data_IF_305497665573
#
_entry.id   IF_305497665573
#
_cell.length_a   1.000
_cell.length_b   1.000
_cell.length_c   1.000
_cell.angle_alpha   90.00
_cell.angle_beta   90.00
_cell.angle_gamma   90.00
#
_symmetry.space_group_name_H-M   'P 1'
#
loop_
_entity.id
_entity.type
_entity.pdbx_description
1 polymer ?
#
# COMPACT_ATOMS: atom_id res chain seq x y z
N UNK A 1 -18.89 0.49 8.26
CA UNK A 1 -19.24 -0.01 9.96
C UNK A 1 -18.48 -1.40 10.52
N UNK A 2 -17.94 -0.59 11.49
CA UNK A 2 -16.51 -1.69 12.42
C UNK A 2 -18.09 -2.44 13.15
N UNK A 3 -18.14 -4.07 12.76
CA UNK A 3 -18.85 -4.71 13.77
C UNK A 3 -18.72 -4.53 15.01
N UNK A 4 -17.54 -4.73 15.61
CA UNK A 4 -17.11 -5.17 16.59
C UNK A 4 -16.88 -3.47 17.67
N UNK A 5 -16.80 -2.79 17.07
CA UNK A 5 -16.80 -1.22 17.84
C UNK A 5 -16.76 -1.13 19.39
N UNK A 6 -18.06 -2.08 19.77
CA UNK A 6 -18.41 -2.29 20.59
C UNK A 6 -18.07 -3.40 21.84
N UNK A 7 -16.88 -3.76 21.39
CA UNK A 7 -16.02 -5.16 21.69
C UNK A 7 -14.52 -4.56 21.72
N UNK A 8 -14.05 -3.30 21.04
CA UNK A 8 -12.35 -2.69 21.51
C UNK A 8 -12.55 -1.86 22.46
N UNK A 9 -11.24 -2.24 23.31
CA UNK A 9 -10.53 -1.61 24.60
C UNK A 9 -10.09 -0.15 23.92
N UNK A 10 -10.45 0.60 24.80
CA UNK A 10 -9.53 2.02 24.20
C UNK A 10 -8.46 1.48 24.26
N UNK A 11 -7.27 2.61 23.90
CA UNK A 11 -5.94 2.42 24.05
C UNK A 11 -5.36 1.11 23.23
N UNK A 12 -6.01 0.08 22.68
CA UNK A 12 -5.56 -1.07 21.81
C UNK A 12 -5.05 -0.41 20.14
N UNK A 13 -4.33 -0.68 19.92
CA UNK A 13 -3.47 -0.31 18.86
C UNK A 13 -4.25 -0.73 17.45
N UNK A 14 -4.67 -0.05 16.31
CA UNK A 14 -5.28 -0.62 15.24
C UNK A 14 -4.00 -0.69 13.86
N UNK A 15 -3.63 -1.63 13.88
CA UNK A 15 -2.80 -2.11 12.86
C UNK A 15 -4.13 -2.35 11.49
N UNK A 16 -3.86 -1.42 10.33
CA UNK A 16 -4.53 -1.19 9.22
C UNK A 16 -3.83 -2.23 8.25
N UNK A 17 -4.54 -3.25 7.37
CA UNK A 17 -3.24 -3.69 6.13
C UNK A 17 -3.84 -3.72 4.90
N UNK A 18 -5.54 -2.63 5.16
CA UNK A 18 -6.14 -2.23 4.01
C UNK A 18 -5.64 -1.50 3.59
N UNK A 19 -5.70 -1.73 1.83
CA UNK A 19 -5.22 -0.58 0.94
C UNK A 19 -6.20 0.28 0.15
N UNK A 20 -6.43 0.89 -0.34
CA UNK A 20 -7.63 1.75 -1.11
C UNK A 20 -8.40 2.92 -0.59
N UNK A 21 -9.41 3.77 -1.24
CA UNK A 21 -9.90 4.65 -0.85
C UNK A 21 -11.49 4.73 -0.89
N UNK A 22 -12.30 4.96 0.31
CA UNK A 22 -13.88 4.98 0.25
C UNK A 22 -14.19 5.98 -1.28
N UNK A 23 -14.83 5.36 -1.88
CA UNK A 23 -15.50 5.47 -2.94
C UNK A 23 -16.58 7.03 -2.69
N UNK A 24 -17.40 6.82 -1.74
CA UNK A 24 -18.30 8.08 -0.89
C UNK A 24 -17.89 9.47 -0.62
N UNK A 25 -16.43 9.11 0.32
CA UNK A 25 -16.16 9.76 1.49
C UNK A 25 -14.50 10.75 0.63
N UNK A 26 -14.47 9.55 -0.14
CA UNK A 26 -12.97 9.72 -0.73
C UNK A 26 -11.70 10.08 0.35
N UNK A 27 -12.28 8.88 1.78
CA UNK A 27 -11.12 8.59 2.73
C UNK A 27 -10.46 7.54 2.40
N UNK A 28 -9.43 7.74 2.94
CA UNK A 28 -7.89 6.71 3.80
C UNK A 28 -9.13 5.91 4.30
N UNK A 29 -8.76 4.20 4.53
CA UNK A 29 -8.97 3.73 5.71
C UNK A 29 -8.22 4.28 7.14
N UNK A 30 -7.42 4.87 7.21
CA UNK A 30 -6.97 5.36 8.31
C UNK A 30 -8.14 6.58 9.29
N UNK A 31 -8.62 7.62 8.02
CA UNK A 31 -9.32 8.44 8.33
C UNK A 31 -10.72 7.84 8.80
N UNK A 32 -11.34 7.15 8.41
CA UNK A 32 -12.64 6.26 8.04
C UNK A 32 -12.37 5.68 10.11
N UNK A 33 -11.24 4.94 10.09
CA UNK A 33 -10.64 4.36 11.35
C UNK A 33 -11.02 5.56 12.51
N UNK A 34 -10.23 6.44 12.61
CA UNK A 34 -10.70 7.54 13.40
C UNK A 34 -11.84 8.49 13.47
N UNK A 35 -12.32 8.82 12.91
CA UNK A 35 -13.86 9.05 13.04
C UNK A 35 -14.38 7.48 13.58
N UNK A 36 -14.56 6.06 13.91
CA UNK A 36 -15.28 5.15 14.59
C UNK A 36 -14.18 4.45 15.81
N UNK A 37 -13.15 4.72 15.90
CA UNK A 37 -12.21 4.50 17.08
C UNK A 37 -11.19 5.57 17.34
N UNK A 38 -12.01 6.56 17.74
CA UNK A 38 -11.34 8.18 18.14
C UNK A 38 -10.42 7.63 19.74
N UNK A 39 -9.79 7.02 20.06
CA UNK A 39 -9.43 6.17 20.99
C UNK A 39 -8.00 5.34 20.95
N UNK A 40 -8.06 4.94 19.55
CA UNK A 40 -7.12 4.25 19.43
C UNK A 40 -6.26 4.21 18.81
N UNK A 41 -4.84 4.10 18.74
CA UNK A 41 -3.84 4.72 18.39
C UNK A 41 -3.95 3.96 17.20
N UNK A 42 -3.63 4.81 15.47
CA UNK A 42 -3.42 4.63 14.13
C UNK A 42 -2.75 3.51 13.58
N UNK A 43 -2.46 2.47 13.22
CA UNK A 43 -0.92 2.19 12.16
C UNK A 43 -1.43 1.82 11.05
N UNK A 44 -0.71 1.79 10.20
CA UNK A 44 -0.85 1.43 8.50
C UNK A 44 0.23 0.40 8.46
N UNK A 45 0.42 -0.74 7.90
CA UNK A 45 1.33 -1.31 7.37
C UNK A 45 1.31 -1.63 5.97
N UNK A 46 2.18 -1.52 5.68
CA UNK A 46 2.22 -1.55 3.95
C UNK A 46 3.66 -1.47 3.56
N UNK A 47 3.63 -1.89 2.38
CA UNK A 47 5.12 -2.60 1.67
C UNK A 47 4.54 -3.73 0.80
N UNK A 48 6.01 -3.78 0.06
CA UNK A 48 6.32 -5.15 -0.81
C UNK A 48 6.00 -6.31 0.06
N UNK A 49 4.81 -7.16 0.28
CA UNK A 49 4.70 -8.24 1.06
C UNK A 49 3.69 -9.28 0.32
N UNK A 50 4.26 -10.03 -0.23
CA UNK A 50 2.87 -11.04 -1.26
C UNK A 50 3.23 -11.93 0.10
N UNK A 51 1.82 -12.17 0.50
CA UNK A 51 1.59 -13.09 1.62
C UNK A 51 1.55 -14.64 1.16
N UNK A 52 2.56 -14.89 -0.01
CA UNK A 52 2.59 -16.14 -0.71
C UNK A 52 4.14 -16.46 -0.45
N UNK A 53 5.07 -15.13 -0.33
CA UNK A 53 6.48 -15.28 -0.18
C UNK A 53 6.78 -15.22 1.27
N UNK A 54 5.66 -14.57 1.95
CA UNK A 54 5.96 -14.50 3.66
C UNK A 54 5.88 -15.90 4.06
N UNK A 55 4.50 -16.35 3.26
CA UNK A 55 4.16 -17.81 3.83
C UNK A 55 5.23 -18.84 3.87
N UNK A 56 6.06 -18.77 2.32
CA UNK A 56 7.45 -19.53 2.19
C UNK A 56 8.38 -18.95 2.66
N UNK A 57 8.61 -18.10 3.70
CA UNK A 57 9.48 -17.59 4.63
C UNK A 57 10.99 -16.89 3.38
N UNK A 58 10.38 -16.01 2.53
CA UNK A 58 11.35 -15.21 1.66
C UNK A 58 11.35 -13.88 2.71
N UNK A 59 11.97 -12.93 2.66
CA UNK A 59 12.73 -11.73 2.86
C UNK A 59 11.92 -10.80 2.45
N UNK A 60 11.55 -10.15 3.18
CA UNK A 60 10.55 -8.74 2.56
C UNK A 60 10.73 -7.59 4.19
N UNK A 61 10.69 -6.17 3.61
CA UNK A 61 10.71 -5.41 3.99
C UNK A 61 9.81 -4.32 3.89
N UNK A 62 8.87 -3.44 5.10
CA UNK A 62 7.85 -3.13 5.16
C UNK A 62 7.56 -2.15 5.68
N UNK A 63 6.87 -0.93 5.84
CA UNK A 63 6.98 -0.06 7.03
C UNK A 63 5.36 0.18 7.69
N UNK A 64 5.96 0.25 8.93
CA UNK A 64 4.79 0.79 10.20
C UNK A 64 4.47 1.92 10.03
N UNK A 65 3.19 2.66 9.46
CA UNK A 65 3.61 3.98 9.39
C UNK A 65 2.71 4.08 10.92
N UNK A 66 2.77 5.43 11.79
CA UNK A 66 1.80 5.44 12.91
C UNK A 66 2.25 7.20 13.77
N UNK A 67 1.66 7.75 14.60
CA UNK A 67 2.31 8.94 15.33
C UNK A 67 2.60 8.83 15.93
N UNK A 68 2.40 7.60 16.92
CA UNK A 68 2.82 7.20 18.25
C UNK A 68 4.28 6.23 17.88
N UNK A 69 5.61 6.78 18.38
CA UNK A 69 6.76 6.08 17.54
C UNK A 69 7.25 4.91 19.10
N UNK A 70 7.00 5.58 20.23
CA UNK A 70 7.15 4.29 21.43
C UNK A 70 6.41 2.94 21.07
N UNK A 71 4.79 3.38 21.18
CA UNK A 71 4.22 2.22 20.81
C UNK A 71 4.57 1.93 19.39
N UNK A 72 5.13 2.15 17.99
CA UNK A 72 5.39 1.88 17.00
C UNK A 72 6.50 0.69 17.65
N UNK A 73 7.75 1.08 17.69
CA UNK A 73 8.71 0.60 17.93
C UNK A 73 8.24 -0.66 18.79
N UNK A 74 7.11 -0.26 20.09
CA UNK A 74 7.01 -1.67 20.88
C UNK A 74 6.27 -2.86 19.93
N UNK A 75 5.93 -2.44 18.61
CA UNK A 75 4.82 -3.04 18.04
C UNK A 75 5.81 -4.09 17.33
N UNK A 76 7.16 -3.01 16.26
CA UNK A 76 7.46 -3.69 15.69
C UNK A 76 8.52 -4.86 16.16
N UNK A 77 8.78 -4.86 17.34
CA UNK A 77 9.45 -5.95 18.11
C UNK A 77 8.75 -6.97 18.59
N UNK A 78 7.59 -6.62 18.86
CA UNK A 78 6.64 -8.19 18.33
C UNK A 78 6.14 -9.10 17.54
N UNK A 79 6.43 -8.29 15.94
CA UNK A 79 5.66 -8.19 14.81
C UNK A 79 6.95 -8.82 14.24
N UNK A 80 7.84 -8.09 14.22
CA UNK A 80 8.84 -8.13 13.19
C UNK A 80 9.91 -9.64 13.18
N UNK A 81 10.37 -10.72 12.50
CA UNK A 81 10.75 -11.86 12.57
C UNK A 81 12.00 -11.85 11.34
N UNK A 82 12.50 -12.78 10.99
CA UNK A 82 13.38 -13.21 10.06
C UNK A 82 13.61 -13.19 8.83
N UNK A 83 11.57 -13.27 8.57
CA UNK A 83 11.43 -13.03 7.40
C UNK A 83 10.46 -11.45 7.04
N UNK A 84 10.26 -10.88 8.02
CA UNK A 84 9.62 -9.79 7.73
C UNK A 84 9.90 -8.55 9.00
N UNK A 85 10.75 -7.92 7.68
CA UNK A 85 11.81 -6.88 9.01
C UNK A 85 10.76 -5.61 8.62
N UNK A 86 10.33 -4.78 9.47
CA UNK A 86 9.19 -3.39 9.48
C UNK A 86 10.13 -2.38 9.94
N UNK A 87 10.00 -1.45 9.10
CA UNK A 87 10.15 -0.17 9.60
C UNK A 87 9.25 1.02 9.86
N UNK A 88 9.96 1.64 11.02
CA UNK A 88 8.77 2.49 11.56
C UNK A 88 8.84 3.89 10.68
N UNK A 89 7.36 4.51 10.74
CA UNK A 89 7.41 5.84 9.81
C UNK A 89 6.41 6.71 10.33
N UNK A 90 6.20 7.85 10.22
CA UNK A 90 5.38 9.10 10.94
C UNK A 90 4.24 9.05 9.70
N UNK A 91 4.71 9.00 8.28
CA UNK A 91 3.65 9.35 7.51
C UNK A 91 2.75 9.02 7.02
N UNK A 92 1.83 8.67 7.36
CA UNK A 92 0.31 7.57 7.73
C UNK A 92 0.04 7.69 6.30
N UNK A 93 -0.72 9.13 5.81
CA UNK A 93 -1.69 9.75 4.76
C UNK A 93 -0.65 9.39 3.22
N UNK A 94 0.66 9.65 3.48
CA UNK A 94 1.26 9.36 2.53
C UNK A 94 1.60 7.50 1.66
N UNK A 95 1.85 7.06 3.00
CA UNK A 95 1.98 5.42 2.79
C UNK A 95 1.05 5.09 2.53
N UNK A 96 -0.74 5.48 2.71
CA UNK A 96 -1.64 4.97 1.99
C UNK A 96 -2.13 5.22 0.57
N UNK A 97 -1.15 6.24 0.19
CA UNK A 97 -1.08 7.62 -1.19
C UNK A 97 -0.95 5.97 -2.14
N UNK A 98 0.61 5.56 -1.70
CA UNK A 98 1.34 4.86 -2.61
C UNK A 98 0.22 3.52 -2.32
N UNK A 99 0.38 3.43 -1.68
CA UNK A 99 -0.45 1.64 -1.38
C UNK A 99 -1.78 1.74 -1.84
N UNK A 100 -2.74 2.79 -2.22
CA UNK A 100 -4.04 2.99 -3.02
C UNK A 100 -3.93 2.56 -4.32
N UNK A 101 -2.79 3.95 -5.12
CA UNK A 101 -2.78 3.81 -6.72
C UNK A 101 -2.04 2.89 -6.98
N UNK A 102 -1.26 1.96 -6.43
CA UNK A 102 -0.23 1.24 -6.60
C UNK A 102 -1.27 0.12 -7.79
N UNK A 103 -2.42 -0.41 -6.85
CA UNK A 103 -3.33 -0.89 -8.04
C UNK A 103 -4.28 -0.67 -9.51
N UNK A 104 -4.37 1.01 -9.42
CA UNK A 104 -4.88 1.34 -10.26
C UNK A 104 -3.49 1.52 -11.74
N UNK A 105 -2.41 1.70 -11.20
CA UNK A 105 -1.45 1.25 -12.19
C UNK A 105 -1.04 -0.10 -12.45
N UNK A 106 -1.02 -0.87 -11.39
CA UNK A 106 -1.31 -2.25 -11.80
C UNK A 106 -1.81 -2.79 -12.76
N UNK A 107 -3.04 -2.48 -13.20
CA UNK A 107 -4.15 -2.91 -14.05
C UNK A 107 -3.53 -2.52 -15.83
N UNK A 108 -3.15 -0.85 -15.41
CA UNK A 108 -2.45 -0.40 -16.81
C UNK A 108 -1.03 -1.15 -17.48
N UNK A 109 -0.37 -1.47 -16.56
CA UNK A 109 0.62 -2.43 -16.85
C UNK A 109 0.42 -3.56 -17.32
N UNK A 110 -1.34 -4.42 -16.61
CA UNK A 110 -1.32 -5.59 -16.87
C UNK A 110 -2.03 -5.50 -18.25
N UNK A 111 -2.62 -4.38 -18.63
CA UNK A 111 -3.50 -4.05 -19.89
C UNK A 111 -2.25 -4.01 -21.14
N UNK A 112 -1.30 -3.71 -20.57
CA UNK A 112 0.14 -3.55 -21.56
C UNK A 112 1.00 -4.89 -21.98
N UNK A 113 0.92 -5.74 -20.47
CA UNK A 113 1.26 -7.00 -21.01
C UNK A 113 0.35 -7.74 -21.91
N UNK A 114 -1.15 -8.07 -21.63
CA UNK A 114 -1.62 -8.57 -22.11
C UNK A 114 -1.48 -8.37 -23.71
N UNK A 115 -1.34 -6.49 -24.41
CA UNK A 115 -1.31 -6.20 -25.34
C UNK A 115 0.03 -6.46 -26.10
N UNK A 116 1.09 -7.04 -25.52
CA UNK A 116 2.34 -7.27 -25.74
C UNK A 116 3.01 -6.15 -26.20
N UNK A 117 2.63 -5.03 -25.73
CA UNK A 117 3.64 -3.89 -26.04
C UNK A 117 4.97 -3.62 -25.15
N UNK A 118 5.82 -4.49 -24.51
CA UNK A 118 6.55 -4.35 -23.87
C UNK A 118 7.17 -4.10 -22.82
N UNK A 119 8.39 -4.65 -22.06
CA UNK A 119 8.53 -3.63 -20.76
C UNK A 119 8.94 -2.12 -20.67
N UNK A 120 9.73 -1.82 -22.14
CA UNK A 120 9.46 -0.29 -22.27
C UNK A 120 8.18 0.74 -21.64
N UNK A 121 6.80 -0.47 -21.73
CA UNK A 121 5.93 0.72 -22.47
C UNK A 121 5.46 0.51 -20.75
N UNK A 122 5.59 -0.59 -20.04
CA UNK A 122 5.55 -0.65 -18.51
C UNK A 122 6.42 0.56 -17.88
N UNK A 123 7.42 0.86 -17.90
CA UNK A 123 8.22 1.66 -17.25
C UNK A 123 7.70 3.09 -17.58
N UNK A 124 7.75 3.24 -18.58
CA UNK A 124 6.84 4.61 -18.81
C UNK A 124 5.77 4.57 -18.31
N UNK A 125 4.58 3.62 -18.34
CA UNK A 125 3.36 3.58 -17.24
C UNK A 125 3.65 3.75 -15.61
N UNK A 126 4.36 3.06 -15.15
CA UNK A 126 5.37 3.22 -14.12
C UNK A 126 6.11 4.84 -13.51
N UNK A 127 6.39 5.27 -14.47
CA UNK A 127 7.21 6.23 -14.40
C UNK A 127 5.96 7.33 -14.03
N UNK A 128 4.86 7.28 -15.50
CA UNK A 128 3.88 8.63 -15.43
C UNK A 128 2.90 8.25 -13.88
N UNK A 129 2.98 7.21 -13.48
CA UNK A 129 2.05 6.78 -12.24
C UNK A 129 2.72 7.05 -11.02
N UNK A 130 4.11 7.41 -10.86
CA UNK A 130 4.69 8.19 -9.89
C UNK A 130 4.89 9.34 -9.80
N UNK A 131 4.58 10.05 -11.04
CA UNK A 131 4.46 11.21 -10.91
C UNK A 131 2.35 11.63 -10.49
N UNK A 132 1.67 10.70 -10.79
CA UNK A 132 0.52 10.75 -10.34
C UNK A 132 0.46 10.91 -9.41
N UNK A 133 1.26 9.61 -8.38
CA UNK A 133 0.94 9.34 -6.77
C UNK A 133 1.76 10.71 -5.91
N UNK A 134 2.89 11.34 -6.80
CA UNK A 134 3.65 12.69 -6.20
C UNK A 134 2.72 13.94 -6.40
N UNK A 135 1.96 13.75 -7.17
CA UNK A 135 1.20 14.83 -7.55
C UNK A 135 -0.22 14.70 -6.38
N UNK A 136 -1.15 13.55 -5.98
CA UNK A 136 -1.64 13.16 -4.81
C UNK A 136 -1.44 13.76 -3.50
N UNK A 137 -0.30 13.06 -3.61
CA UNK A 137 0.69 13.21 -2.01
C UNK A 137 0.84 14.83 -1.76
N UNK A 138 1.76 15.25 -3.01
CA UNK A 138 1.49 16.85 -2.28
C UNK A 138 0.12 17.63 -1.74
N UNK A 139 -0.84 17.39 -2.93
CA UNK A 139 -2.22 17.85 -2.76
C UNK A 139 -2.99 17.18 -1.54
N UNK A 140 -2.74 15.89 -0.75
CA UNK A 140 -3.23 15.73 0.32
C UNK A 140 -2.31 16.27 1.43
N UNK A 141 -1.01 16.18 1.33
CA UNK A 141 -0.13 16.25 2.94
C UNK A 141 0.65 17.80 2.90
N UNK A 142 0.12 18.61 1.89
CA UNK A 142 0.83 19.54 1.22
C UNK A 142 2.49 20.02 1.74
N UNK A 143 2.84 19.45 1.40
CA UNK A 143 4.21 18.59 1.71
C UNK A 143 4.91 17.36 1.19
N UNK A 144 6.18 17.56 0.44
CA UNK A 144 6.68 15.80 0.09
C UNK A 144 7.70 15.44 0.93
N UNK A 145 7.40 13.54 1.91
CA UNK A 145 8.09 12.81 2.16
C UNK A 145 8.84 12.13 0.73
N UNK A 146 10.03 12.32 0.82
CA UNK A 146 10.84 11.29 -0.07
C UNK A 146 11.23 9.83 0.24
N UNK A 147 11.17 9.76 1.58
CA UNK A 147 11.63 8.31 2.67
C UNK A 147 10.64 7.71 2.03
N UNK A 148 9.15 8.00 2.22
CA UNK A 148 8.17 7.69 1.76
C UNK A 148 7.60 7.46 0.34
N UNK A 149 8.23 8.06 -0.21
CA UNK A 149 7.43 8.40 -2.05
C UNK A 149 8.82 7.53 -2.52
N UNK A 150 9.65 7.25 -2.45
CA UNK A 150 10.83 6.21 -3.37
C UNK A 150 11.26 5.39 -2.00
N UNK A 151 10.41 5.02 -0.69
CA UNK A 151 10.71 3.49 0.03
C UNK A 151 9.72 2.20 -0.37
N UNK A 152 9.49 1.75 0.63
CA UNK A 152 9.08 0.17 0.09
C UNK A 152 7.27 0.08 0.48
N UNK A 153 7.15 1.42 1.04
CA UNK A 153 5.43 1.12 0.96
C UNK A 153 4.89 1.85 -0.05
N UNK A 154 6.04 2.72 -1.09
CA UNK A 154 5.29 3.05 -2.35
C UNK A 154 5.92 3.18 -3.34
N UNK A 155 7.34 3.20 -3.93
CA UNK A 155 7.93 2.77 -4.82
C UNK A 155 8.22 1.79 -4.76
N UNK A 156 8.58 0.82 -3.72
CA UNK A 156 8.68 -0.84 -3.71
C UNK A 156 8.17 -1.71 -4.00
N UNK A 157 6.59 -1.06 -3.12
CA UNK A 157 5.09 -1.55 -3.57
C UNK A 157 5.14 -1.45 -4.76
N UNK A 158 4.98 -0.55 -5.45
CA UNK A 158 4.42 -0.27 -6.88
C UNK A 158 5.07 -0.89 -7.99
N UNK A 159 6.73 -1.02 -7.60
CA UNK A 159 7.28 -2.05 -8.24
C UNK A 159 6.84 -3.81 -8.36
N UNK A 160 7.02 -3.70 -7.30
CA UNK A 160 6.55 -5.25 -6.82
C UNK A 160 5.35 -6.22 -7.58
N UNK A 161 4.12 -4.68 -7.58
CA UNK A 161 3.07 -5.18 -8.00
C UNK A 161 2.47 -4.77 -9.33
N UNK A 162 3.59 -4.05 -10.04
CA UNK A 162 3.49 -3.89 -11.85
C UNK A 162 4.61 -4.75 -12.58
N UNK A 163 5.53 -5.66 -12.01
CA UNK A 163 6.62 -5.99 -12.65
C UNK A 163 5.62 -7.86 -12.19
N UNK A 164 5.31 -8.24 -11.61
CA UNK A 164 4.78 -9.71 -11.37
C UNK A 164 3.53 -9.70 -11.75
N UNK A 165 3.23 -11.51 -12.02
CA UNK A 165 2.18 -12.51 -12.73
C UNK A 165 1.32 -12.55 -10.86
N UNK A 166 2.11 -12.42 -9.65
CA UNK A 166 1.43 -12.47 -8.67
C UNK A 166 0.76 -11.48 -8.02
N UNK A 167 0.83 -10.22 -8.99
CA UNK A 167 -0.48 -9.11 -8.47
C UNK A 167 -1.48 -9.46 -9.57
N UNK A 168 -2.68 -9.95 -8.22
CA UNK A 168 -3.78 -10.33 -8.91
C UNK A 168 -4.43 -9.21 -9.91
N UNK A 169 -4.60 -7.57 -9.61
CA UNK A 169 -4.35 -6.58 -10.55
C UNK A 169 -4.03 -6.81 -12.35
N UNK A 170 -2.90 -6.71 -12.05
CA UNK A 170 -1.51 -6.99 -13.22
C UNK A 170 -2.11 -8.26 -13.94
N UNK A 171 -2.45 -9.71 -13.51
CA UNK A 171 -2.35 -10.72 -14.10
C UNK A 171 -3.80 -11.11 -14.82
N UNK A 172 -5.48 -10.88 -14.00
CA UNK A 172 -6.49 -10.40 -14.32
C UNK A 172 -6.58 -9.45 -15.42
N UNK A 173 -5.79 -8.08 -15.68
CA UNK A 173 -5.94 -7.24 -16.33
C UNK A 173 -4.91 -7.80 -18.03
N UNK A 174 -3.58 -8.63 -18.04
CA UNK A 174 -3.12 -9.00 -18.94
C UNK A 174 -4.29 -10.19 -19.14
N UNK A 175 -4.62 -11.01 -18.58
CA UNK A 175 -5.42 -12.23 -19.08
C UNK A 175 -6.71 -11.77 -20.02
N UNK A 176 -7.60 -10.42 -19.42
CA UNK A 176 -8.27 -10.06 -20.37
C UNK A 176 -8.03 -9.48 -21.83
N UNK A 177 -7.00 -8.45 -21.53
CA UNK A 177 -6.19 -8.52 -23.19
C UNK A 177 -5.27 -9.01 -23.38
N UNK A 178 -5.12 -10.49 -23.31
CA UNK A 178 -4.09 -11.16 -24.17
C UNK A 178 -4.95 -12.04 -25.11
N UNK A 179 -6.52 -11.85 -24.82
CA UNK A 179 -7.73 -12.60 -26.04
C UNK A 179 -8.10 -11.43 -26.83
N UNK A 180 -7.52 -11.75 -27.87
CA UNK A 180 -8.41 -10.75 -28.95
C UNK A 180 -9.76 -10.48 -29.12
N UNK A 181 -10.58 -10.02 -27.87
CA UNK A 181 -12.07 -10.43 -27.68
C UNK A 181 -12.68 -9.03 -27.39
N UNK A 182 -11.69 -7.88 -27.66
CA UNK A 182 -11.83 -6.43 -27.95
C UNK A 182 -11.24 -5.55 -29.22
#
# INVERSE_FOLDING_TARGET
QIQHKQHMCKNTPILICSKGIEITSLKFPSEIAEEILQYNPIFILSGPSFAKEIAEHLPCSIVLAGDNKELGESLIEKISNDVLKIIYHQDIIGVQIGAALKNIIAIACGIIAGKNLGNNAVATVITKGMNEIKTLYIAKNHSIDLHTLIGPSCLGDLILTCTTEHSRNMALSSDIFSCNKL
#
